data_IF_391368192356
#
_entry.id   IF_391368192356
#
_cell.length_a   1.000
_cell.length_b   1.000
_cell.length_c   1.000
_cell.angle_alpha   90.00
_cell.angle_beta   90.00
_cell.angle_gamma   90.00
#
_symmetry.space_group_name_H-M   'P 1'
#
loop_
_entity.id
_entity.type
_entity.pdbx_description
1 polymer ?
#
# COMPACT_ATOMS: atom_id res chain seq x y z
N UNK A 1 -6.79 3.79 -18.13
CA UNK A 1 -6.87 4.07 -19.16
C UNK A 1 -5.11 4.51 -19.73
N UNK A 2 -4.72 3.98 -20.34
CA UNK A 2 -3.74 5.32 -21.80
C UNK A 2 -4.26 5.90 -22.98
N UNK A 3 -4.25 7.20 -22.71
CA UNK A 3 -4.76 8.15 -23.99
C UNK A 3 -3.33 8.33 -24.68
N UNK A 4 -3.34 8.04 -26.01
CA UNK A 4 -2.22 8.99 -26.80
C UNK A 4 -2.24 10.18 -27.12
N UNK A 5 -1.62 11.05 -27.55
CA UNK A 5 -2.00 12.61 -27.57
C UNK A 5 -2.82 12.70 -29.10
N UNK A 6 -1.77 11.64 -29.78
CA UNK A 6 -2.10 11.30 -31.17
C UNK A 6 -2.28 10.02 -31.76
N UNK A 7 -3.09 9.50 -32.79
CA UNK A 7 -3.25 8.24 -33.17
C UNK A 7 -2.19 7.26 -33.69
N UNK A 8 -1.26 6.35 -33.09
CA UNK A 8 -0.12 5.71 -33.53
C UNK A 8 -0.10 5.09 -34.45
N UNK A 9 0.47 5.32 -35.97
CA UNK A 9 0.41 4.79 -37.18
C UNK A 9 0.81 2.82 -36.92
N UNK A 10 1.48 3.03 -35.74
CA UNK A 10 2.28 1.60 -35.47
C UNK A 10 1.89 0.64 -34.23
N UNK A 11 1.90 -0.53 -34.05
CA UNK A 11 1.12 -0.96 -32.75
C UNK A 11 1.89 -0.76 -31.58
N UNK A 12 1.54 -0.74 -30.72
CA UNK A 12 2.19 -0.16 -29.39
C UNK A 12 1.75 -1.15 -28.32
N UNK A 13 3.12 -1.22 -27.65
CA UNK A 13 3.23 -1.99 -26.56
C UNK A 13 2.98 -2.01 -25.50
N UNK A 14 2.72 -2.29 -24.19
CA UNK A 14 2.57 -1.83 -23.07
C UNK A 14 3.05 -2.39 -21.64
N UNK A 15 4.10 -1.92 -21.01
CA UNK A 15 4.77 -2.78 -20.24
C UNK A 15 4.38 -2.43 -18.68
N UNK A 16 4.25 -2.79 -17.49
CA UNK A 16 3.76 -2.28 -16.38
C UNK A 16 4.69 -2.98 -15.13
N UNK A 17 5.48 -2.33 -14.73
CA UNK A 17 5.94 -2.68 -13.68
C UNK A 17 5.64 -2.56 -12.32
N UNK A 18 6.07 -3.76 -11.02
CA UNK A 18 5.11 -3.33 -9.44
C UNK A 18 6.71 -2.27 -8.96
N UNK A 19 5.77 -1.85 -7.82
CA UNK A 19 6.56 -1.38 -6.61
C UNK A 19 8.15 -1.71 -6.95
N UNK A 20 8.58 -3.37 -7.02
CA UNK A 20 9.52 -4.04 -6.60
C UNK A 20 10.74 -4.13 -8.13
N UNK A 21 9.74 -3.05 -8.95
CA UNK A 21 10.43 -3.35 -10.41
C UNK A 21 10.53 -4.88 -11.36
N UNK A 22 9.49 -5.19 -10.87
CA UNK A 22 9.06 -6.48 -11.56
C UNK A 22 8.09 -6.09 -12.32
N UNK A 23 7.90 -6.82 -13.56
CA UNK A 23 6.69 -6.99 -14.85
C UNK A 23 5.90 -7.48 -14.33
N UNK A 24 4.67 -7.67 -14.02
CA UNK A 24 3.46 -7.68 -14.02
C UNK A 24 2.32 -7.81 -15.52
N UNK A 25 2.84 -7.14 -16.20
CA UNK A 25 2.07 -6.84 -17.84
C UNK A 25 2.49 -6.92 -18.61
N UNK A 26 2.13 -7.24 -19.81
CA UNK A 26 2.67 -6.84 -21.17
C UNK A 26 1.71 -7.22 -22.04
N UNK A 27 1.61 -5.98 -23.02
CA UNK A 27 0.76 -6.51 -24.03
C UNK A 27 0.92 -5.87 -25.09
N UNK A 28 0.72 -5.98 -26.60
CA UNK A 28 0.40 -5.65 -27.15
C UNK A 28 -0.94 -5.19 -28.56
N UNK A 29 -0.88 -3.94 -28.07
CA UNK A 29 -2.03 -3.68 -28.49
C UNK A 29 -2.02 -3.28 -30.29
N UNK A 30 -3.32 -2.88 -31.23
CA UNK A 30 -3.70 -2.19 -32.34
C UNK A 30 -3.28 -1.09 -32.44
N UNK A 31 -2.27 -0.20 -33.29
CA UNK A 31 -2.56 0.98 -33.74
C UNK A 31 -4.04 1.83 -32.91
N UNK A 32 -3.81 2.43 -31.92
CA UNK A 32 -5.12 2.79 -31.39
C UNK A 32 -4.47 4.00 -30.31
N UNK A 33 -5.41 5.01 -30.30
CA UNK A 33 -5.61 6.28 -29.39
C UNK A 33 -5.76 5.49 -27.88
N UNK A 34 -6.49 4.87 -27.53
CA UNK A 34 -7.19 5.16 -26.49
C UNK A 34 -6.88 3.15 -26.23
N UNK A 35 -6.10 3.09 -24.79
CA UNK A 35 -5.60 1.25 -24.94
C UNK A 35 -6.61 1.40 -23.12
N UNK A 36 -7.20 -0.17 -23.10
CA UNK A 36 -7.40 -0.47 -22.17
C UNK A 36 -6.89 -1.22 -21.19
N UNK A 37 -5.81 -0.84 -20.03
CA UNK A 37 -5.12 -1.87 -19.55
C UNK A 37 -5.66 -2.43 -18.34
N UNK A 38 -5.89 -3.87 -17.48
CA UNK A 38 -6.33 -4.07 -17.05
C UNK A 38 -5.58 -5.31 -16.61
N UNK A 39 -4.52 -5.15 -15.80
CA UNK A 39 -3.57 -5.91 -15.19
C UNK A 39 -4.34 -6.56 -14.04
N UNK A 40 -4.88 -7.75 -13.95
CA UNK A 40 -5.32 -8.41 -13.19
C UNK A 40 -5.04 -9.67 -11.97
N UNK A 41 -4.77 -9.34 -10.77
CA UNK A 41 -5.35 -8.19 -10.33
C UNK A 41 -3.39 -7.65 -9.37
N UNK A 42 -3.44 -6.52 -9.67
CA UNK A 42 -2.57 -5.19 -8.84
C UNK A 42 -2.77 -5.18 -7.72
N UNK A 43 -1.92 -5.32 -6.59
CA UNK A 43 -1.49 -4.54 -5.58
C UNK A 43 -2.00 -3.44 -5.61
N UNK A 44 -1.93 -2.80 -3.98
CA UNK A 44 -2.10 -1.49 -3.66
C UNK A 44 -0.96 -1.20 -4.18
N UNK A 45 -0.18 0.16 -4.66
CA UNK A 45 1.20 0.48 -4.81
C UNK A 45 1.46 1.37 -5.83
N UNK A 46 2.31 2.24 -6.26
CA UNK A 46 3.07 2.90 -7.33
C UNK A 46 3.44 1.94 -8.20
N UNK A 47 2.97 1.83 -9.57
CA UNK A 47 3.37 0.99 -10.43
C UNK A 47 3.84 2.06 -12.19
N UNK A 48 4.99 1.55 -12.56
CA UNK A 48 5.84 2.09 -13.63
C UNK A 48 5.39 1.59 -14.89
N UNK A 49 4.44 2.64 -16.03
CA UNK A 49 3.90 1.72 -17.09
C UNK A 49 4.88 2.51 -17.98
N UNK A 50 5.32 1.58 -18.63
CA UNK A 50 6.56 2.41 -20.03
C UNK A 50 5.43 1.73 -21.51
N UNK A 51 5.08 2.56 -22.35
CA UNK A 51 4.33 2.52 -23.68
C UNK A 51 5.55 2.71 -24.46
N UNK A 52 5.36 1.42 -25.36
CA UNK A 52 6.75 1.57 -26.63
C UNK A 52 5.76 1.93 -28.17
N UNK A 53 6.13 2.78 -29.04
CA UNK A 53 5.18 2.98 -30.40
C UNK A 53 6.44 3.24 -31.40
N UNK A 54 6.39 1.72 -32.28
CA UNK A 54 7.75 2.06 -32.84
C UNK A 54 9.03 2.14 -31.90
N UNK A 55 9.88 2.74 -32.31
CA UNK A 55 10.92 3.27 -31.98
C UNK A 55 10.96 4.28 -30.59
N UNK A 56 9.23 5.27 -30.43
CA UNK A 56 9.16 5.90 -29.28
C UNK A 56 9.43 5.47 -28.01
N UNK A 57 9.60 5.58 -26.63
CA UNK A 57 9.30 5.05 -25.71
C UNK A 57 9.01 6.96 -24.84
N UNK A 58 7.88 6.13 -23.76
CA UNK A 58 7.02 6.98 -23.15
C UNK A 58 7.31 6.01 -21.65
N UNK A 59 6.96 6.86 -20.48
CA UNK A 59 6.99 6.18 -19.34
C UNK A 59 5.44 7.31 -18.50
N UNK A 60 4.87 6.47 -17.68
CA UNK A 60 3.76 6.76 -16.94
C UNK A 60 4.18 6.34 -15.49
N UNK A 61 3.51 6.89 -14.33
CA UNK A 61 3.34 6.21 -13.12
C UNK A 61 2.06 6.25 -13.10
N UNK A 62 1.24 4.59 -12.36
CA UNK A 62 -0.19 4.38 -12.05
C UNK A 62 0.00 3.97 -10.60
N UNK A 63 -0.19 5.01 -10.03
CA UNK A 63 -0.54 4.89 -8.50
C UNK A 63 -2.33 3.69 -7.98
N UNK A 64 -2.24 2.86 -7.24
CA UNK A 64 -3.43 2.26 -7.42
C UNK A 64 -4.14 2.63 -5.87
N UNK A 65 -4.20 2.92 -5.41
CA UNK A 65 -5.28 3.34 -4.09
C UNK A 65 -5.79 1.32 -3.62
N UNK A 66 -5.79 1.19 -2.30
CA UNK A 66 -6.92 0.06 -2.19
C UNK A 66 -8.26 0.76 -2.00
N UNK A 67 -9.32 0.33 -2.80
CA UNK A 67 -10.40 -0.01 -2.71
C UNK A 67 -10.72 -0.75 -1.59
N UNK A 68 -10.19 -0.45 -0.51
CA UNK A 68 -11.41 -0.45 0.39
C UNK A 68 -11.86 0.48 0.53
N UNK A 69 -13.41 0.70 1.12
CA UNK A 69 -13.96 1.82 2.03
C UNK A 69 -13.40 1.61 3.34
N UNK A 70 -12.95 2.38 3.81
CA UNK A 70 -12.52 2.86 4.98
C UNK A 70 -13.76 3.51 5.73
N UNK A 71 -14.87 3.20 6.29
CA UNK A 71 -15.42 3.59 7.07
C UNK A 71 -16.56 2.39 7.40
N UNK A 72 -16.48 1.34 8.70
CA UNK A 72 -17.74 0.71 9.08
C UNK A 72 -18.19 1.88 10.17
N UNK A 73 -18.95 2.80 10.01
CA UNK A 73 -19.60 3.49 10.92
C UNK A 73 -20.69 2.47 11.99
N UNK A 74 -19.91 1.75 12.52
CA UNK A 74 -20.37 1.03 13.46
C UNK A 74 -21.83 2.12 14.33
N UNK A 75 -22.41 2.57 14.24
CA UNK A 75 -23.13 2.73 15.18
C UNK A 75 -23.26 2.29 16.35
N UNK A 76 -22.37 2.34 17.25
CA UNK A 76 -22.22 2.02 18.52
C UNK A 76 -23.22 3.09 19.33
N UNK A 77 -24.55 1.98 19.41
CA UNK A 77 -25.23 2.39 20.34
C UNK A 77 -24.56 2.73 21.88
N UNK A 78 -25.01 3.81 22.50
CA UNK A 78 -23.92 4.58 23.98
C UNK A 78 -23.52 3.60 24.86
N UNK A 79 -22.32 2.77 24.67
CA UNK A 79 -22.08 2.10 25.38
C UNK A 79 -21.96 2.51 27.03
N UNK A 80 -22.70 1.63 27.81
CA UNK A 80 -23.21 2.17 28.83
C UNK A 80 -21.90 2.63 29.58
N UNK A 81 -22.21 3.63 30.99
CA UNK A 81 -20.73 4.29 31.23
C UNK A 81 -20.11 3.47 32.34
N UNK A 82 -18.04 3.18 32.47
CA UNK A 82 -18.07 2.27 32.63
C UNK A 82 -18.05 2.26 34.28
N UNK A 83 -18.27 0.95 34.63
CA UNK A 83 -18.28 1.04 36.17
C UNK A 83 -17.26 1.30 37.48
N UNK A 84 -17.89 1.96 38.28
CA UNK A 84 -16.90 2.78 38.95
C UNK A 84 -15.81 2.45 39.62
N UNK A 85 -14.36 2.40 39.45
CA UNK A 85 -13.12 2.39 40.01
C UNK A 85 -13.03 2.34 40.98
N UNK A 86 -12.90 1.11 41.92
CA UNK A 86 -12.58 0.75 43.31
C UNK A 86 -11.52 1.53 43.57
N UNK A 87 -11.28 2.24 44.53
CA UNK A 87 -9.34 2.54 44.93
C UNK A 87 -8.81 1.30 45.02
N UNK A 88 -8.01 0.90 44.35
CA UNK A 88 -7.12 -0.33 45.37
C UNK A 88 -5.92 0.46 46.06
N UNK A 89 -6.03 0.12 47.35
CA UNK A 89 -4.94 0.14 48.44
C UNK A 89 -3.88 -0.31 48.00
N UNK A 90 -2.61 0.32 47.44
CA UNK A 90 -1.73 -0.23 47.17
C UNK A 90 -0.82 -0.30 48.64
N UNK A 91 -0.99 -1.85 49.11
CA UNK A 91 0.24 -1.75 50.06
C UNK A 91 1.07 -2.36 49.17
N UNK A 92 2.31 -0.83 50.13
CA UNK A 92 3.71 -0.75 50.19
C UNK A 92 3.91 -2.34 50.56
N UNK A 93 5.06 -2.94 49.93
CA UNK A 93 6.19 -4.38 50.40
C UNK A 93 7.02 -4.45 49.08
N UNK A 94 7.78 -3.54 49.55
CA UNK A 94 9.01 -4.29 48.98
C UNK A 94 9.99 -3.45 49.96
N UNK A 95 10.27 -4.93 51.08
CA UNK A 95 11.66 -4.91 51.83
C UNK A 95 11.77 -6.18 51.52
N UNK A 96 13.38 -7.09 50.33
CA UNK A 96 13.90 -7.54 50.62
C UNK A 96 15.41 -7.22 50.53
N UNK A 97 15.92 -7.75 51.53
CA UNK A 97 17.12 -7.52 51.61
C UNK A 97 18.05 -8.92 51.05
N UNK A 98 19.31 -8.14 50.64
CA UNK A 98 20.73 -8.88 50.20
C UNK A 98 21.68 -8.12 49.86
N UNK A 99 22.60 -8.29 51.05
CA UNK A 99 24.40 -6.98 51.14
C UNK A 99 24.62 -8.85 50.52
N UNK A 100 25.51 -8.05 49.20
CA UNK A 100 27.06 -8.74 49.39
C UNK A 100 27.80 -7.70 48.77
N UNK A 101 29.32 -6.71 49.22
CA UNK A 101 30.56 -6.18 48.96
C UNK A 101 31.46 -7.30 48.66
N UNK A 102 32.29 -6.98 47.43
CA UNK A 102 33.82 -7.47 47.97
C UNK A 102 34.23 -6.31 46.48
N UNK A 103 35.57 -6.05 46.83
CA UNK A 103 36.37 -5.29 46.13
C UNK A 103 36.87 -5.15 44.64
N UNK A 104 37.72 -4.05 44.49
CA UNK A 104 38.87 -3.83 43.15
C UNK A 104 39.26 -4.91 42.55
N UNK A 105 38.79 -5.39 41.23
CA UNK A 105 40.46 -4.64 40.45
C UNK A 105 39.88 -4.83 38.73
#
# INVERSE_FOLDING_TARGET
MIVLAEEPAEPVMVQVYNPLGQLVYVADHAAQRSIMVQPDPLATGSYVVHVQVGHRRFVAQLQRASSEPANTIQNHEPHAPPPPIRPVHHRRQREQPSRSTCMEE
#
